data_IF_870597670668
#
_entry.id   IF_870597670668
#
_cell.length_a   1.000
_cell.length_b   1.000
_cell.length_c   1.000
_cell.angle_alpha   90.00
_cell.angle_beta   90.00
_cell.angle_gamma   90.00
#
_symmetry.space_group_name_H-M   'P 1'
#
loop_
_entity.id
_entity.type
_entity.pdbx_description
1 polymer ?
#
# COMPACT_ATOMS: atom_id res chain seq x y z
N UNK A 1 11.43 -14.30 -35.68
CA UNK A 1 11.63 -13.89 -34.71
C UNK A 1 10.42 -12.49 -34.39
N UNK A 2 9.72 -13.08 -33.66
CA UNK A 2 8.21 -12.63 -32.67
C UNK A 2 9.01 -10.83 -32.00
N UNK A 3 9.30 -9.89 -32.50
CA UNK A 3 9.62 -8.93 -31.64
C UNK A 3 8.53 -9.04 -30.41
N UNK A 4 8.88 -8.79 -29.72
CA UNK A 4 8.19 -8.08 -28.47
C UNK A 4 9.13 -6.81 -28.42
N UNK A 5 7.96 -6.13 -28.51
CA UNK A 5 8.39 -4.46 -28.18
C UNK A 5 9.00 -4.78 -26.75
N UNK A 6 9.64 -4.44 -26.29
CA UNK A 6 10.15 -3.90 -24.81
C UNK A 6 10.37 -2.50 -25.69
N UNK A 7 9.29 -1.60 -25.65
CA UNK A 7 9.02 0.10 -25.29
C UNK A 7 10.16 -0.15 -24.25
N UNK A 8 11.75 0.81 -24.28
CA UNK A 8 11.85 1.33 -23.49
C UNK A 8 11.48 1.90 -22.42
N UNK A 9 12.00 1.36 -20.91
CA UNK A 9 11.39 2.30 -20.11
C UNK A 9 11.57 3.85 -20.37
N UNK A 10 10.39 4.27 -19.39
CA UNK A 10 10.05 5.85 -19.65
C UNK A 10 10.98 6.17 -18.38
N UNK A 11 11.37 7.68 -18.46
CA UNK A 11 12.08 8.50 -17.06
C UNK A 11 11.76 7.70 -15.67
N UNK A 12 9.83 7.65 -15.80
CA UNK A 12 9.76 7.47 -14.49
C UNK A 12 9.48 6.49 -14.02
N UNK A 13 9.67 5.31 -15.30
CA UNK A 13 9.95 3.48 -14.64
C UNK A 13 11.55 3.34 -14.39
N UNK A 14 12.50 4.28 -14.95
CA UNK A 14 13.74 3.87 -14.59
C UNK A 14 13.91 5.08 -13.39
N UNK A 15 13.69 5.77 -12.94
CA UNK A 15 13.60 6.46 -11.41
C UNK A 15 12.45 5.59 -10.42
N UNK A 16 11.67 4.79 -10.55
CA UNK A 16 11.45 3.84 -9.89
C UNK A 16 11.80 2.65 -9.77
N UNK A 17 12.61 2.24 -10.57
CA UNK A 17 13.57 1.08 -10.63
C UNK A 17 14.56 2.00 -9.66
N UNK A 18 15.20 2.69 -10.12
CA UNK A 18 16.49 3.07 -9.33
C UNK A 18 16.32 2.98 -7.58
N UNK A 19 15.24 3.36 -7.04
CA UNK A 19 14.24 4.15 -6.00
C UNK A 19 14.37 2.41 -5.56
N UNK A 20 13.67 1.54 -6.05
CA UNK A 20 13.33 0.33 -5.37
C UNK A 20 14.78 -0.57 -5.39
N UNK A 21 15.53 -0.20 -6.31
CA UNK A 21 16.76 -1.23 -6.60
C UNK A 21 18.03 -0.62 -5.61
N UNK A 22 18.03 0.61 -5.45
CA UNK A 22 18.76 1.35 -4.27
C UNK A 22 18.78 0.77 -2.94
N UNK A 23 19.68 0.54 -1.95
CA UNK A 23 19.99 -0.88 -1.61
C UNK A 23 18.80 -1.50 -0.54
N UNK A 24 18.46 -2.42 -1.18
CA UNK A 24 17.66 -3.43 -0.27
C UNK A 24 18.06 -3.75 1.20
N UNK A 25 17.63 -3.08 1.88
CA UNK A 25 18.27 -3.52 3.84
C UNK A 25 17.28 -4.39 3.99
N UNK A 26 17.99 -5.79 4.03
CA UNK A 26 17.58 -7.02 4.29
C UNK A 26 17.27 -6.58 6.18
N UNK A 27 16.88 -6.45 6.85
CA UNK A 27 16.62 -6.45 8.55
C UNK A 27 15.77 -7.34 8.67
N UNK A 28 16.81 -8.92 9.55
CA UNK A 28 15.60 -9.11 10.46
C UNK A 28 14.44 -10.31 9.42
N UNK A 29 15.06 -10.87 8.04
CA UNK A 29 14.44 -11.50 7.25
C UNK A 29 13.27 -10.94 6.58
N UNK A 30 13.24 -9.41 6.87
CA UNK A 30 12.27 -8.79 6.06
C UNK A 30 13.40 -7.73 4.91
N UNK A 31 12.38 -7.83 3.48
CA UNK A 31 13.11 -6.76 2.65
C UNK A 31 12.65 -5.07 2.67
N UNK A 32 13.29 -4.38 2.65
CA UNK A 32 12.78 -3.12 3.07
C UNK A 32 13.14 -2.13 1.77
N UNK A 33 12.36 -1.17 1.52
CA UNK A 33 12.92 -0.74 -0.16
C UNK A 33 12.00 0.77 0.01
N UNK A 34 12.60 1.47 -0.35
CA UNK A 34 12.13 2.95 -0.44
C UNK A 34 10.75 3.27 -1.30
N UNK A 35 9.90 3.58 -0.75
CA UNK A 35 8.72 3.91 -1.59
C UNK A 35 9.13 5.02 -2.84
N UNK A 36 8.64 4.83 -3.96
CA UNK A 36 8.86 5.03 -5.28
C UNK A 36 8.52 6.80 -5.37
N UNK A 37 9.25 7.39 -4.46
CA UNK A 37 8.41 8.49 -4.91
C UNK A 37 8.23 9.26 -6.28
N UNK A 38 7.55 10.05 -6.54
CA UNK A 38 8.02 11.42 -7.75
C UNK A 38 8.57 12.52 -7.79
N UNK A 39 8.69 13.06 -6.60
CA UNK A 39 9.37 14.02 -6.17
C UNK A 39 10.35 13.67 -4.70
N UNK A 40 11.65 13.97 -4.48
CA UNK A 40 12.57 13.89 -3.67
C UNK A 40 11.80 14.41 -2.62
N UNK A 41 11.47 15.30 -2.39
CA UNK A 41 10.18 15.99 -0.92
C UNK A 41 8.62 16.06 -1.55
N UNK A 42 7.50 14.55 -1.42
CA UNK A 42 6.24 14.52 -1.77
C UNK A 42 5.54 15.63 -1.06
N UNK A 43 4.89 16.27 -0.98
CA UNK A 43 3.97 16.80 -0.45
C UNK A 43 2.26 16.06 -0.47
N UNK A 44 2.81 15.88 0.64
CA UNK A 44 1.30 15.57 1.39
C UNK A 44 0.80 16.37 2.91
N UNK A 45 -0.12 17.25 2.75
CA UNK A 45 -0.87 17.60 3.91
C UNK A 45 -1.52 16.43 5.01
N UNK A 46 -1.63 17.37 6.21
CA UNK A 46 -1.38 16.37 7.34
C UNK A 46 -2.92 16.01 7.01
N UNK A 47 -3.33 14.93 7.06
CA UNK A 47 -4.53 14.26 6.74
C UNK A 47 -5.24 13.77 8.30
N UNK A 48 -5.06 13.82 9.02
CA UNK A 48 -5.49 13.01 10.65
C UNK A 48 -6.14 13.38 10.94
N UNK A 49 -7.06 14.82 10.91
CA UNK A 49 -8.79 15.19 11.12
C UNK A 49 -9.37 13.95 10.45
N UNK A 50 -9.57 14.25 9.20
CA UNK A 50 -10.25 13.17 8.31
C UNK A 50 -9.51 11.73 8.58
N UNK A 51 -8.78 11.06 8.78
CA UNK A 51 -8.27 10.13 9.58
C UNK A 51 -9.19 9.22 10.58
N UNK A 52 -8.99 10.50 11.52
CA UNK A 52 -9.70 10.39 13.04
C UNK A 52 -11.46 10.30 13.17
N UNK A 53 -11.81 11.00 12.10
CA UNK A 53 -13.49 10.91 11.84
C UNK A 53 -13.95 9.83 11.42
N UNK A 54 -13.14 9.52 10.46
CA UNK A 54 -13.09 7.88 9.16
C UNK A 54 -13.21 6.72 10.19
N UNK A 55 -11.80 6.81 11.36
CA UNK A 55 -11.45 5.63 12.46
C UNK A 55 -13.11 5.79 13.55
N UNK A 56 -13.56 6.52 14.03
CA UNK A 56 -14.58 7.02 14.01
C UNK A 56 -15.93 6.58 14.25
N UNK A 57 -16.07 6.74 12.57
CA UNK A 57 -17.30 6.39 11.96
C UNK A 57 -17.19 4.50 11.73
N UNK A 58 -15.87 4.00 11.81
CA UNK A 58 -15.69 2.30 11.70
C UNK A 58 -15.53 2.00 13.54
N UNK A 59 -15.09 2.69 14.07
CA UNK A 59 -15.42 2.46 15.95
C UNK A 59 -17.25 2.08 16.00
N UNK A 60 -17.60 3.00 15.78
CA UNK A 60 -19.47 3.08 15.76
C UNK A 60 -20.38 1.95 14.86
N UNK A 61 -19.06 1.79 13.93
CA UNK A 61 -19.77 0.19 13.39
C UNK A 61 -19.43 -1.20 13.74
N UNK A 62 -18.32 -1.00 14.38
CA UNK A 62 -18.08 -2.11 15.78
C UNK A 62 -18.60 -2.47 16.90
N UNK A 63 -19.18 -1.45 17.67
CA UNK A 63 -20.48 -0.99 18.57
C UNK A 63 -21.73 -1.90 17.83
N UNK A 64 -21.73 -1.58 17.17
CA UNK A 64 -23.08 -2.28 16.63
C UNK A 64 -23.02 -4.13 16.04
N UNK A 65 -21.54 -3.93 15.84
CA UNK A 65 -21.53 -5.72 15.10
C UNK A 65 -20.26 -6.04 15.85
N UNK A 66 -20.60 -6.74 17.18
CA UNK A 66 -19.35 -7.31 17.65
C UNK A 66 -18.56 -8.56 17.10
N UNK A 67 -19.64 -8.93 16.39
CA UNK A 67 -18.87 -10.34 15.50
C UNK A 67 -17.60 -9.97 14.06
N UNK A 68 -18.08 -8.51 13.52
CA UNK A 68 -16.95 -7.46 13.13
C UNK A 68 -16.49 -7.34 13.74
N UNK A 69 -16.03 -6.67 14.73
CA UNK A 69 -14.70 -5.99 15.79
C UNK A 69 -13.86 -7.30 15.49
N UNK A 70 -14.49 -8.38 16.41
CA UNK A 70 -13.35 -10.10 16.91
C UNK A 70 -12.77 -9.86 15.91
N UNK A 71 -13.61 -9.96 14.45
CA UNK A 71 -13.00 -10.80 13.09
C UNK A 71 -11.47 -9.62 12.94
N UNK A 72 -12.18 -8.20 13.44
CA UNK A 72 -11.55 -7.23 12.80
C UNK A 72 -10.08 -7.08 13.49
N UNK A 73 -9.93 -7.51 15.18
CA UNK A 73 -9.11 -7.63 15.62
C UNK A 73 -7.88 -8.90 15.40
N UNK A 74 -8.57 -9.79 15.27
CA UNK A 74 -8.07 -11.02 14.47
C UNK A 74 -7.39 -10.80 13.66
N UNK A 75 -7.25 -9.69 12.40
CA UNK A 75 -6.78 -9.77 11.61
C UNK A 75 -5.54 -8.72 11.89
N UNK A 76 -5.81 -7.64 12.55
CA UNK A 76 -4.88 -6.74 13.08
C UNK A 76 -3.68 -7.40 13.73
N UNK A 77 -4.14 -8.23 14.93
CA UNK A 77 -2.99 -8.69 15.83
C UNK A 77 -2.48 -9.60 15.22
N UNK A 78 -2.87 -10.17 14.10
CA UNK A 78 -1.81 -11.21 13.09
C UNK A 78 -1.03 -10.23 12.26
N UNK A 79 -1.41 -8.95 11.76
CA UNK A 79 -0.61 -8.27 11.46
C UNK A 79 0.93 -7.47 12.44
N UNK A 80 0.53 -7.24 13.34
CA UNK A 80 1.24 -6.77 14.76
C UNK A 80 2.14 -8.34 14.99
N UNK A 81 1.68 -9.29 15.20
CA UNK A 81 2.56 -10.75 15.18
C UNK A 81 3.60 -10.93 14.40
N UNK A 82 3.33 -10.82 13.17
CA UNK A 82 4.05 -10.53 11.88
C UNK A 82 4.89 -9.83 11.45
N UNK A 83 4.96 -8.73 12.53
CA UNK A 83 5.71 -7.41 11.95
C UNK A 83 5.63 -6.69 11.07
N UNK A 84 4.37 -6.50 10.11
CA UNK A 84 3.82 -5.99 9.42
C UNK A 84 3.88 -4.74 9.31
N UNK A 85 3.07 -4.29 10.35
CA UNK A 85 2.67 -3.16 11.26
C UNK A 85 3.57 -3.15 12.71
N UNK A 86 3.67 -1.94 13.33
CA UNK A 86 4.19 -1.65 14.37
C UNK A 86 3.24 -0.18 15.02
N UNK A 87 2.81 -0.13 16.84
CA UNK A 87 2.31 0.36 16.98
C UNK A 87 2.90 2.09 16.54
N UNK A 88 2.52 3.03 16.46
CA UNK A 88 3.08 4.37 16.41
C UNK A 88 3.76 4.84 17.71
N UNK A 89 4.57 5.24 18.01
CA UNK A 89 5.06 5.60 19.19
C UNK A 89 5.01 7.24 19.09
N UNK A 90 4.19 7.64 19.63
CA UNK A 90 4.76 9.10 19.76
C UNK A 90 5.69 9.97 20.27
N UNK A 91 6.98 8.88 20.74
CA UNK A 91 7.87 9.55 20.81
C UNK A 91 9.47 10.06 19.55
N UNK A 92 9.18 8.98 18.79
CA UNK A 92 9.51 8.74 17.83
C UNK A 92 9.26 9.29 16.15
N UNK A 93 8.30 9.99 16.67
CA UNK A 93 7.69 10.54 15.15
C UNK A 93 8.30 11.75 14.80
N UNK A 94 8.98 12.00 13.99
CA UNK A 94 9.85 13.08 13.14
C UNK A 94 8.53 13.71 13.02
N UNK A 95 8.59 15.24 13.57
CA UNK A 95 7.17 16.25 13.02
C UNK A 95 7.62 16.45 11.97
N UNK A 96 8.77 16.47 10.97
CA UNK A 96 9.09 17.24 9.96
C UNK A 96 9.42 16.15 8.81
N UNK A 97 9.07 14.63 9.00
CA UNK A 97 8.98 13.62 8.21
C UNK A 97 7.85 13.53 7.62
N UNK A 98 7.31 12.91 6.16
CA UNK A 98 6.74 13.16 5.78
C UNK A 98 5.42 12.11 6.35
N UNK A 99 4.42 12.50 6.37
CA UNK A 99 3.56 11.95 7.31
C UNK A 99 1.54 11.89 6.45
N UNK A 100 1.71 10.53 6.86
CA UNK A 100 0.17 10.53 5.55
C UNK A 100 -0.01 9.43 7.03
N UNK A 101 -1.59 9.48 6.85
CA UNK A 101 -2.46 8.62 7.81
C UNK A 101 -3.03 7.33 6.92
N UNK A 102 -3.52 5.98 6.84
CA UNK A 102 -3.43 5.70 5.60
C UNK A 102 -5.09 5.30 6.42
N UNK A 103 -6.26 5.24 5.68
CA UNK A 103 -8.00 4.84 6.25
C UNK A 103 -7.64 3.03 5.42
N UNK A 104 -8.24 2.22 6.70
CA UNK A 104 -8.50 1.00 6.55
C UNK A 104 -10.18 0.69 7.13
N UNK A 105 -10.16 -0.23 6.53
CA UNK A 105 -11.86 -0.48 6.37
C UNK A 105 -11.97 -1.92 6.30
N UNK A 106 -12.95 -3.07 7.06
CA UNK A 106 -13.08 -4.14 6.60
C UNK A 106 -13.85 -3.98 5.24
N UNK A 107 -13.16 -5.59 4.52
CA UNK A 107 -13.22 -5.90 3.30
C UNK A 107 -14.44 -6.81 3.24
N UNK A 108 -15.74 -7.41 2.86
CA UNK A 108 -16.46 -8.04 3.17
C UNK A 108 -16.60 -9.12 1.51
N UNK A 109 -16.09 -10.59 1.79
CA UNK A 109 -16.72 -11.19 0.60
C UNK A 109 -18.20 -12.06 0.71
N UNK A 110 -18.94 -11.92 0.18
CA UNK A 110 -20.05 -12.83 -0.07
C UNK A 110 -20.02 -14.30 0.09
N UNK A 111 -18.99 -14.19 -1.18
CA UNK A 111 -18.57 -15.61 -1.79
C UNK A 111 -17.73 -16.37 -0.31
N UNK A 112 -17.04 -15.85 0.25
CA UNK A 112 -16.15 -16.53 1.54
C UNK A 112 -17.09 -15.68 2.71
N UNK A 113 -17.78 -16.24 3.49
CA UNK A 113 -18.36 -15.73 4.90
C UNK A 113 -17.69 -16.11 5.46
N UNK A 114 -17.31 -15.34 6.87
CA UNK A 114 -16.23 -15.43 8.05
C UNK A 114 -14.81 -15.21 7.50
N UNK A 115 -14.41 -14.80 6.48
CA UNK A 115 -12.53 -14.54 5.73
C UNK A 115 -12.92 -12.72 5.43
N UNK A 116 -12.92 -12.66 6.58
CA UNK A 116 -12.55 -10.96 6.96
C UNK A 116 -11.28 -10.46 6.17
N UNK A 117 -10.86 -9.21 5.33
CA UNK A 117 -9.70 -9.02 4.77
C UNK A 117 -10.21 -7.14 5.46
N UNK A 118 -8.58 -6.82 5.79
CA UNK A 118 -8.27 -5.28 6.08
C UNK A 118 -7.99 -4.66 4.44
N UNK A 119 -8.69 -3.15 4.24
CA UNK A 119 -8.39 -2.62 2.56
C UNK A 119 -7.72 -1.79 3.73
N UNK A 120 -6.91 -1.35 2.99
CA UNK A 120 -5.97 0.08 2.97
C UNK A 120 -5.80 1.01 1.91
N UNK A 121 -6.37 2.00 2.55
CA UNK A 121 -6.93 3.09 1.17
C UNK A 121 -5.94 3.89 0.88
N UNK A 122 -5.02 3.46 0.27
CA UNK A 122 -3.82 4.44 -0.50
C UNK A 122 -4.32 5.55 -1.24
N UNK A 123 -5.92 5.49 -2.17
CA UNK A 123 -6.26 6.12 -2.73
C UNK A 123 -6.99 7.36 -2.51
N UNK A 124 -7.51 7.25 -1.07
CA UNK A 124 -7.94 8.60 -0.18
C UNK A 124 -7.29 9.69 -0.75
N UNK A 125 -7.82 10.47 -1.29
CA UNK A 125 -7.41 12.02 -1.53
C UNK A 125 -8.25 12.85 -0.24
N UNK A 126 -7.30 13.92 0.04
CA UNK A 126 -7.25 14.77 0.79
C UNK A 126 -6.21 16.21 0.36
N UNK A 127 -7.31 17.48 0.37
CA UNK A 127 -6.70 18.81 -0.19
C UNK A 127 -6.06 18.25 -1.37
N UNK A 128 -6.74 17.75 -2.31
CA UNK A 128 -6.38 17.63 -4.19
C UNK A 128 -5.40 16.68 -4.23
N UNK A 129 -4.68 15.57 -3.33
CA UNK A 129 -3.64 14.85 -3.23
C UNK A 129 -4.11 13.23 -2.65
N UNK A 130 -3.51 12.56 -3.43
CA UNK A 130 -4.02 10.81 -2.44
C UNK A 130 -2.32 10.41 -2.21
N UNK A 131 -2.07 9.43 -1.58
CA UNK A 131 -0.55 8.69 -1.49
C UNK A 131 -0.62 8.53 -2.85
N UNK A 132 -1.05 7.55 -3.18
CA UNK A 132 -1.31 7.18 -4.61
C UNK A 132 -0.44 7.96 -5.75
N UNK A 133 -1.05 9.15 -5.42
CA UNK A 133 -0.48 10.02 -6.57
C UNK A 133 0.84 10.56 -6.08
N UNK A 134 1.58 10.68 -5.00
CA UNK A 134 2.81 11.26 -4.75
C UNK A 134 3.66 9.97 -5.47
N UNK A 135 3.41 8.52 -5.43
CA UNK A 135 4.03 7.89 -5.73
C UNK A 135 4.09 7.11 -7.37
N UNK A 136 5.33 6.92 -7.79
CA UNK A 136 5.92 6.30 -9.26
C UNK A 136 5.19 4.92 -9.28
N UNK A 137 4.47 4.80 -10.35
CA UNK A 137 3.98 3.42 -10.38
C UNK A 137 5.07 1.98 -10.70
N UNK A 138 5.72 2.78 -11.41
CA UNK A 138 7.24 1.99 -12.09
C UNK A 138 6.32 1.21 -13.33
N UNK A 139 7.63 -0.11 -13.87
CA UNK A 139 7.25 -0.67 -15.57
C UNK A 139 6.54 -1.49 -15.11
N UNK A 140 5.33 -2.05 -15.78
CA UNK A 140 4.76 -3.16 -16.38
C UNK A 140 5.55 -4.48 -16.33
N UNK A 141 5.82 -5.57 -15.34
CA UNK A 141 7.46 -6.61 -15.75
C UNK A 141 6.85 -7.70 -16.40
N UNK A 142 4.98 -7.76 -15.76
CA UNK A 142 4.55 -8.67 -15.98
C UNK A 142 4.18 -9.33 -17.92
N UNK A 143 4.41 -10.19 -17.75
CA UNK A 143 4.69 -10.76 -19.48
C UNK A 143 3.63 -10.42 -20.05
N UNK A 144 3.61 -9.87 -21.62
CA UNK A 144 2.63 -9.70 -22.10
C UNK A 144 1.92 -11.60 -22.66
N UNK A 145 0.17 -11.33 -22.08
CA UNK A 145 -0.10 -12.74 -21.90
C UNK A 145 -0.49 -13.46 -23.43
N UNK A 146 -0.29 -12.58 -24.52
CA UNK A 146 0.11 -12.85 -25.93
C UNK A 146 1.42 -14.02 -26.38
N UNK A 147 2.21 -12.85 -25.84
CA UNK A 147 4.03 -13.18 -25.85
C UNK A 147 3.97 -15.06 -25.21
N UNK A 148 3.60 -14.91 -24.06
CA UNK A 148 3.33 -15.92 -23.18
C UNK A 148 2.44 -17.06 -24.43
N UNK A 149 1.75 -17.48 -24.90
CA UNK A 149 0.55 -17.95 -25.58
C UNK A 149 1.64 -18.56 -27.10
N UNK A 150 2.32 -17.45 -27.68
CA UNK A 150 2.94 -17.32 -28.20
C UNK A 150 4.05 -18.56 -28.40
N UNK A 151 4.94 -18.24 -27.49
CA UNK A 151 6.54 -19.32 -27.49
C UNK A 151 5.86 -20.61 -26.80
N UNK A 152 4.30 -20.98 -25.76
CA UNK A 152 4.00 -22.34 -25.84
C UNK A 152 4.05 -23.31 -27.19
N UNK A 153 3.81 -22.55 -28.62
CA UNK A 153 3.70 -23.33 -29.92
C UNK A 153 4.85 -23.41 -30.85
N UNK A 154 5.86 -23.06 -29.94
CA UNK A 154 6.81 -24.19 -30.52
C UNK A 154 7.66 -24.89 -29.69
#
# INVERSE_FOLDING_TARGET
>A
MVQTHRNGYSVEDKRALEIVSSPFKLEVGHFQVGLPWKYDRPSLPNNLELAGCRLECLRKRFTKDNSLLEEYQAVMNKHLSKGYIIEASKEGFDHDAVCWYIRHHPFINPKKPGKRRIVFDCAAVYQGCSLNDQLLRGPNTVNSLIGVLLRFRL
#
